data_IF_928102694601
#
_entry.id   IF_928102694601
#
_cell.length_a   1.000
_cell.length_b   1.000
_cell.length_c   1.000
_cell.angle_alpha   90.00
_cell.angle_beta   90.00
_cell.angle_gamma   90.00
#
_symmetry.space_group_name_H-M   'P 1'
#
loop_
_entity.id
_entity.type
_entity.pdbx_description
1 polymer ?
#
# COMPACT_ATOMS: atom_id res chain seq x y z
N UNK A 1 -0.35 -7.66 48.11
CA UNK A 1 0.47 -7.29 46.84
C UNK A 1 0.54 -5.87 46.74
N UNK A 2 1.50 -5.71 45.69
CA UNK A 2 1.34 -4.27 45.03
C UNK A 2 2.62 -4.84 43.83
N UNK A 3 2.88 -3.47 42.85
CA UNK A 3 3.38 -3.52 42.20
C UNK A 3 4.92 -3.05 42.54
N UNK A 4 5.91 -3.63 41.90
CA UNK A 4 7.05 -3.17 42.00
C UNK A 4 7.79 -1.96 42.02
N UNK A 5 8.46 -0.99 42.47
CA UNK A 5 8.34 0.59 42.82
C UNK A 5 7.36 1.28 43.16
N UNK A 6 5.93 0.65 43.72
CA UNK A 6 5.27 1.46 44.50
C UNK A 6 5.58 1.56 45.81
N UNK A 7 5.01 2.15 46.92
CA UNK A 7 5.18 2.34 48.04
C UNK A 7 4.36 1.00 48.89
N UNK A 8 4.85 0.40 50.35
CA UNK A 8 3.68 -0.22 51.02
C UNK A 8 2.62 0.36 51.28
N UNK A 9 2.01 1.55 51.56
CA UNK A 9 0.76 2.01 51.75
C UNK A 9 0.10 1.70 50.78
N UNK A 10 0.20 1.26 49.10
CA UNK A 10 -0.77 0.89 48.24
C UNK A 10 -0.55 -0.31 47.91
N UNK A 11 -0.47 -1.30 49.35
CA UNK A 11 -0.68 -2.50 49.03
C UNK A 11 -2.33 -3.30 49.14
N UNK A 12 -2.44 -4.30 48.08
CA UNK A 12 -3.57 -4.71 47.98
C UNK A 12 -4.18 -6.02 48.75
N UNK A 13 -5.12 -6.22 49.41
CA UNK A 13 -5.35 -7.43 50.12
C UNK A 13 -5.85 -8.42 48.67
N UNK A 14 -5.10 -9.58 49.43
CA UNK A 14 -5.22 -10.96 47.82
C UNK A 14 -6.67 -11.32 49.06
N UNK A 15 -8.06 -11.10 48.05
CA UNK A 15 -8.85 -12.26 48.64
C UNK A 15 -8.83 -13.37 47.96
N UNK A 16 -9.68 -14.88 48.64
CA UNK A 16 -10.00 -16.25 47.66
C UNK A 16 -8.74 -16.72 47.52
N UNK A 17 -7.56 -16.20 48.28
CA UNK A 17 -6.13 -17.25 47.99
C UNK A 17 -5.90 -16.90 46.41
N UNK A 18 -6.32 -16.08 45.60
CA UNK A 18 -5.75 -15.80 44.31
C UNK A 18 -5.29 -14.57 43.91
N UNK A 19 -4.10 -14.49 43.36
CA UNK A 19 -3.43 -13.50 42.34
C UNK A 19 -3.99 -13.18 41.33
N UNK A 20 -4.68 -11.76 40.97
CA UNK A 20 -5.09 -11.90 39.62
C UNK A 20 -4.75 -10.23 39.18
N UNK A 21 -3.46 -10.07 38.71
CA UNK A 21 -3.34 -9.30 38.24
C UNK A 21 -3.56 -8.55 36.42
N UNK A 22 -4.20 -7.36 36.59
CA UNK A 22 -4.83 -7.15 35.41
C UNK A 22 -3.43 -6.09 34.52
N UNK A 23 -2.49 -6.12 35.03
CA UNK A 23 -1.26 -5.85 34.19
C UNK A 23 -0.47 -6.36 33.60
N UNK A 24 0.70 -6.44 32.97
CA UNK A 24 1.94 -7.03 33.25
C UNK A 24 3.35 -6.28 34.13
N UNK A 25 3.55 -6.52 34.62
CA UNK A 25 4.68 -6.12 35.81
C UNK A 25 5.42 -7.04 36.78
N UNK A 26 6.07 -6.77 37.37
CA UNK A 26 6.85 -7.21 38.34
C UNK A 26 5.70 -7.15 39.86
N UNK A 27 5.61 -7.61 40.46
CA UNK A 27 4.27 -7.67 41.62
C UNK A 27 5.28 -8.41 42.94
N UNK A 28 5.39 -8.18 44.16
CA UNK A 28 5.58 -8.08 45.38
C UNK A 28 4.78 -8.79 46.12
N UNK A 29 4.36 -9.83 46.64
CA UNK A 29 3.63 -10.85 47.48
C UNK A 29 4.21 -10.56 48.49
N UNK A 30 3.54 -10.50 49.56
CA UNK A 30 3.80 -10.42 50.99
C UNK A 30 3.06 -11.16 52.19
N UNK A 31 3.12 -11.92 52.74
CA UNK A 31 2.35 -12.64 53.67
C UNK A 31 2.62 -11.55 55.09
N UNK A 32 1.82 -11.45 55.65
CA UNK A 32 1.89 -10.69 57.33
C UNK A 32 0.89 -11.43 58.00
N UNK A 33 1.19 -11.46 59.15
CA UNK A 33 0.24 -12.28 60.67
C UNK A 33 0.43 -10.68 61.04
N UNK A 34 -1.16 -10.71 61.23
CA UNK A 34 -1.74 -9.77 62.09
C UNK A 34 -1.70 -9.83 63.46
N UNK A 35 -1.39 -9.34 64.29
CA UNK A 35 -1.67 -9.06 66.09
C UNK A 35 -3.04 -8.91 66.42
N UNK A 36 -3.63 -9.62 67.04
CA UNK A 36 -5.09 -9.37 67.30
C UNK A 36 -5.08 -8.57 68.49
N UNK A 37 -3.99 -8.22 69.63
CA UNK A 37 -3.91 -6.79 70.78
C UNK A 37 -3.25 -5.60 70.35
N UNK A 38 -2.60 -5.75 69.00
CA UNK A 38 -1.76 -4.66 69.26
C UNK A 38 -2.57 -3.61 67.83
N UNK A 39 -3.09 -4.22 66.73
CA UNK A 39 -3.53 -4.03 65.61
C UNK A 39 -1.83 -3.88 64.64
N UNK A 40 -1.26 -4.61 64.93
CA UNK A 40 0.24 -4.41 64.67
C UNK A 40 0.35 -5.74 63.50
N UNK A 41 1.17 -5.15 62.10
CA UNK A 41 1.35 -6.45 61.03
C UNK A 41 2.84 -6.91 60.84
N UNK A 42 2.84 -8.13 61.46
CA UNK A 42 4.03 -8.47 60.78
C UNK A 42 4.41 -9.42 59.78
N UNK A 43 5.27 -8.60 58.99
CA UNK A 43 5.81 -8.90 57.78
C UNK A 43 6.28 -10.31 57.65
N UNK A 44 5.81 -12.06 57.86
CA UNK A 44 6.38 -12.80 57.61
C UNK A 44 7.33 -13.34 56.54
N UNK A 45 6.53 -13.07 55.30
CA UNK A 45 7.56 -13.60 53.88
C UNK A 45 7.24 -12.75 52.74
N UNK A 46 8.10 -12.37 52.23
CA UNK A 46 7.94 -12.02 50.53
C UNK A 46 8.51 -12.26 49.73
N UNK A 47 7.54 -12.53 48.58
CA UNK A 47 8.16 -13.07 46.82
C UNK A 47 8.00 -12.21 45.82
N UNK A 48 8.42 -12.45 44.77
CA UNK A 48 8.38 -11.65 43.93
C UNK A 48 8.14 -12.41 42.37
N UNK A 49 6.91 -11.82 41.52
CA UNK A 49 6.22 -12.47 40.57
C UNK A 49 6.41 -11.46 39.30
N UNK A 50 6.90 -11.73 38.31
CA UNK A 50 6.95 -11.50 36.82
C UNK A 50 5.71 -11.73 36.12
N UNK A 51 4.63 -10.64 36.01
CA UNK A 51 3.45 -11.20 35.01
C UNK A 51 4.16 -10.69 34.05
N UNK A 52 4.13 -11.32 32.36
CA UNK A 52 4.00 -11.20 31.18
C UNK A 52 2.79 -10.25 30.22
N UNK A 53 3.54 -9.86 29.19
CA UNK A 53 2.42 -9.36 27.96
C UNK A 53 1.92 -10.34 27.96
N UNK A 54 0.55 -10.78 26.91
CA UNK A 54 0.49 -11.98 26.26
C UNK A 54 0.86 -11.83 24.57
N UNK A 55 1.32 -12.34 24.02
CA UNK A 55 1.89 -11.80 22.69
C UNK A 55 0.25 -11.97 22.41
N UNK A 56 0.21 -10.98 21.29
CA UNK A 56 -0.51 -10.86 20.48
C UNK A 56 -0.55 -10.94 18.79
N UNK A 57 -0.72 -11.46 18.24
CA UNK A 57 -0.50 -11.54 16.37
C UNK A 57 -1.34 -10.47 15.99
N UNK A 58 -0.83 -9.52 15.05
CA UNK A 58 -2.09 -8.81 14.46
C UNK A 58 -1.75 -9.16 12.48
N UNK A 59 -2.49 -9.89 12.47
CA UNK A 59 -2.57 -9.93 10.84
C UNK A 59 -3.16 -8.81 10.16
N UNK A 60 -3.20 -8.26 8.76
CA UNK A 60 -3.81 -7.95 7.99
C UNK A 60 -4.58 -8.06 6.83
N UNK A 61 -5.54 -8.03 6.21
CA UNK A 61 -6.02 -8.52 4.86
C UNK A 61 -6.75 -7.47 4.42
N UNK A 62 -7.28 -7.97 2.77
CA UNK A 62 -8.25 -6.97 2.17
C UNK A 62 -9.10 -8.25 1.46
N UNK A 63 -10.44 -7.76 0.81
CA UNK A 63 -10.99 -8.34 -0.16
C UNK A 63 -10.17 -8.78 -1.27
N UNK A 64 -10.38 -10.68 -1.63
CA UNK A 64 -9.73 -11.16 -2.56
C UNK A 64 -8.29 -11.66 -2.04
N UNK A 65 -7.83 -11.32 -0.94
CA UNK A 65 -6.40 -11.88 -0.45
C UNK A 65 -5.99 -13.22 -0.31
N UNK A 66 -7.25 -14.41 -0.22
CA UNK A 66 -7.42 -15.42 -0.19
C UNK A 66 -6.64 -16.01 -1.46
N UNK A 67 -6.28 -15.18 -2.46
CA UNK A 67 -5.28 -15.82 -3.62
C UNK A 67 -4.46 -14.69 -3.69
N UNK A 68 -3.13 -15.56 -4.56
CA UNK A 68 -2.04 -14.51 -4.42
C UNK A 68 -3.01 -13.76 -5.28
N UNK A 69 -2.97 -12.29 -4.30
CA UNK A 69 -3.51 -10.91 -5.44
C UNK A 69 -2.89 -10.31 -6.61
N UNK A 70 -2.81 -10.83 -7.78
CA UNK A 70 -2.44 -10.99 -8.62
C UNK A 70 -3.28 -10.06 -9.98
N UNK A 71 -3.92 -8.91 -9.89
CA UNK A 71 -4.84 -8.53 -10.46
C UNK A 71 -4.39 -6.69 -10.78
N UNK A 72 -4.94 -6.47 -11.73
CA UNK A 72 -4.48 -5.03 -12.38
C UNK A 72 -5.34 -3.72 -11.31
N UNK A 73 -6.55 -4.47 -10.84
CA UNK A 73 -7.42 -3.59 -9.63
C UNK A 73 -6.23 -3.90 -8.67
N UNK A 74 -6.04 -3.36 -7.63
CA UNK A 74 -5.54 -2.66 -6.34
C UNK A 74 -7.01 -2.65 -5.72
N UNK A 75 -7.03 -3.12 -4.32
CA UNK A 75 -8.25 -3.24 -3.14
C UNK A 75 -7.88 -1.69 -3.08
N UNK A 76 -9.19 -1.31 -2.52
CA UNK A 76 -9.23 0.03 -1.90
C UNK A 76 -8.80 0.11 -0.85
N UNK A 77 -8.22 1.68 -0.76
CA UNK A 77 -7.24 2.01 0.98
C UNK A 77 -8.21 1.79 2.11
N UNK A 78 -9.19 1.95 2.06
CA UNK A 78 -10.28 1.88 3.10
C UNK A 78 -10.98 0.40 3.17
N UNK A 79 -10.16 -0.78 2.38
CA UNK A 79 -10.42 -2.04 2.69
C UNK A 79 -9.92 -2.63 3.50
N UNK A 80 -8.37 -2.43 3.94
CA UNK A 80 -7.48 -2.98 4.41
C UNK A 80 -8.03 -2.68 6.06
N UNK A 81 -8.07 -4.00 6.77
CA UNK A 81 -8.06 -4.39 7.89
C UNK A 81 -7.00 -4.96 8.76
N UNK A 82 -7.44 -4.68 9.73
CA UNK A 82 -5.63 -5.24 10.72
C UNK A 82 -6.99 -6.39 11.92
N UNK A 83 -6.54 -7.44 12.27
CA UNK A 83 -7.03 -8.31 12.44
C UNK A 83 -6.39 -9.11 13.86
N UNK A 84 -6.78 -10.17 14.37
CA UNK A 84 -6.25 -10.59 15.81
C UNK A 84 -6.85 -12.01 15.84
N UNK A 85 -7.19 -12.97 15.85
CA UNK A 85 -7.68 -14.24 16.71
C UNK A 85 -7.18 -14.99 18.19
N UNK A 86 -6.66 -13.58 18.12
CA UNK A 86 -5.87 -14.17 20.31
C UNK A 86 -6.17 -13.29 21.03
N UNK A 87 -7.10 -12.15 20.47
CA UNK A 87 -7.52 -11.01 21.59
C UNK A 87 -8.38 -12.04 22.68
N UNK A 88 -8.62 -11.42 24.03
CA UNK A 88 -9.79 -11.55 24.92
C UNK A 88 -11.32 -11.17 24.25
N UNK A 89 -12.49 -11.52 25.18
CA UNK A 89 -13.41 -11.89 24.56
C UNK A 89 -13.85 -10.39 24.81
N UNK A 90 -12.80 -9.69 25.62
CA UNK A 90 -13.54 -8.30 26.24
C UNK A 90 -12.74 -6.97 25.30
N UNK A 91 -11.70 -7.30 25.15
CA UNK A 91 -10.91 -6.85 24.77
C UNK A 91 -11.30 -6.51 22.73
N UNK A 92 -10.99 -5.20 22.51
CA UNK A 92 -11.13 -4.69 20.84
C UNK A 92 -9.92 -3.71 20.37
N UNK A 93 -9.37 -4.52 19.08
CA UNK A 93 -8.57 -3.57 18.38
C UNK A 93 -9.31 -1.83 18.05
N UNK A 94 -7.89 -0.99 19.13
CA UNK A 94 -8.14 0.23 19.16
C UNK A 94 -8.20 0.69 17.10
N UNK A 95 -9.28 1.61 16.80
CA UNK A 95 -8.91 2.17 15.35
C UNK A 95 -7.90 2.91 15.25
N UNK A 96 -7.11 3.10 16.10
CA UNK A 96 -5.49 3.66 15.81
C UNK A 96 -4.09 3.02 15.50
N UNK A 97 -4.80 1.44 15.34
CA UNK A 97 -4.08 0.35 14.74
C UNK A 97 -4.48 0.14 13.38
N UNK A 98 -3.83 0.55 12.12
CA UNK A 98 -4.20 0.63 11.03
C UNK A 98 -3.56 -0.09 10.01
N UNK A 99 -3.81 -0.64 9.13
CA UNK A 99 -2.69 -1.31 7.70
C UNK A 99 -2.49 -0.02 7.00
N UNK A 100 -1.15 0.33 6.50
CA UNK A 100 -0.60 1.27 5.75
C UNK A 100 0.21 0.24 4.15
N UNK A 101 -0.41 0.63 3.03
CA UNK A 101 -0.30 -0.24 1.89
C UNK A 101 1.18 0.94 1.11
N UNK A 102 1.74 0.62 0.56
CA UNK A 102 3.00 1.65 0.07
C UNK A 102 2.70 1.70 -1.06
N UNK A 103 1.13 1.39 -2.02
CA UNK A 103 0.85 1.94 -2.98
C UNK A 103 0.50 2.93 -2.77
N UNK A 104 -0.41 3.85 -1.79
CA UNK A 104 -0.92 4.62 -1.32
C UNK A 104 -0.44 6.16 -0.82
N UNK A 105 -0.90 7.15 -0.70
CA UNK A 105 0.39 8.40 -0.52
C UNK A 105 -0.78 8.38 0.72
N UNK A 106 -0.03 9.65 1.42
CA UNK A 106 -1.04 10.09 2.70
C UNK A 106 -2.23 10.21 2.78
N UNK A 107 -2.63 10.77 1.52
CA UNK A 107 -3.99 11.00 1.42
C UNK A 107 -5.10 10.09 0.82
N UNK A 108 -4.22 8.53 0.87
CA UNK A 108 -5.47 7.48 0.35
C UNK A 108 -5.48 7.79 -1.00
N UNK A 109 -4.86 8.56 -1.79
CA UNK A 109 -4.47 8.49 -3.58
C UNK A 109 -3.80 6.85 -3.85
N UNK A 110 -4.65 5.75 -4.62
CA UNK A 110 -3.58 4.74 -5.35
C UNK A 110 -2.34 6.12 -6.04
N UNK A 111 -1.26 5.54 -5.89
CA UNK A 111 -0.14 5.78 -7.36
C UNK A 111 -0.52 4.87 -8.33
N UNK A 112 -0.09 5.91 -9.79
CA UNK A 112 -0.01 4.53 -10.91
C UNK A 112 0.65 4.24 -11.07
N UNK A 113 1.17 3.26 -10.42
CA UNK A 113 2.18 1.76 -10.17
C UNK A 113 1.91 0.78 -10.00
N UNK A 114 2.28 -0.41 -10.90
CA UNK A 114 2.43 -1.86 -10.46
C UNK A 114 3.77 -2.30 -9.71
N UNK A 115 3.37 -3.72 -9.07
CA UNK A 115 4.73 -4.00 -8.68
C UNK A 115 4.26 -5.06 -7.12
N UNK A 116 5.33 -4.91 -6.40
CA UNK A 116 4.67 -5.58 -4.89
C UNK A 116 5.37 -4.32 -3.99
N UNK A 117 3.83 -4.18 -3.46
CA UNK A 117 3.82 -3.35 -2.51
C UNK A 117 3.60 -3.94 -1.22
N UNK A 118 4.88 -3.33 0.23
CA UNK A 118 4.86 -3.89 1.38
C UNK A 118 3.27 -3.42 2.45
N UNK A 119 2.39 -4.20 2.64
CA UNK A 119 1.54 -3.83 3.45
C UNK A 119 1.87 -3.83 5.05
N UNK A 120 1.83 -3.21 5.43
CA UNK A 120 2.48 -3.04 7.15
C UNK A 120 1.15 -2.35 8.13
N UNK A 121 1.58 -2.78 9.58
CA UNK A 121 0.59 -2.27 10.55
C UNK A 121 1.41 -1.90 11.04
N UNK A 122 0.78 0.00 11.10
CA UNK A 122 0.82 1.17 11.87
C UNK A 122 0.51 0.96 13.33
N UNK A 123 0.81 1.13 14.22
CA UNK A 123 0.37 1.59 15.48
C UNK A 123 0.92 3.15 16.24
N UNK A 124 -0.31 3.79 16.35
CA UNK A 124 -0.09 5.13 17.02
C UNK A 124 -0.21 4.72 18.50
N UNK A 125 1.63 4.53 19.48
CA UNK A 125 1.69 4.69 20.39
C UNK A 125 1.38 5.75 21.52
N UNK A 126 0.93 6.56 21.13
CA UNK A 126 0.03 7.60 21.62
C UNK A 126 -1.15 7.66 22.35
N UNK A 127 -1.94 7.22 21.17
CA UNK A 127 -3.52 6.73 21.33
C UNK A 127 -3.47 5.89 22.65
N UNK A 128 -4.60 6.73 23.63
CA UNK A 128 -5.27 6.25 24.78
C UNK A 128 -5.57 4.62 24.88
N UNK A 129 -6.01 3.96 24.21
CA UNK A 129 -6.76 2.68 23.85
C UNK A 129 -5.33 1.80 23.37
N UNK A 130 -4.44 2.37 22.81
CA UNK A 130 -3.31 1.55 22.23
C UNK A 130 -2.69 1.64 23.79
N UNK A 131 -2.54 2.62 24.20
CA UNK A 131 -1.19 2.26 25.45
C UNK A 131 -1.86 1.54 26.25
N UNK A 132 -3.72 1.03 26.68
CA UNK A 132 -4.22 0.41 27.41
C UNK A 132 -3.92 -1.23 26.31
N UNK A 133 -3.64 -0.92 25.48
CA UNK A 133 -3.41 -2.59 25.32
C UNK A 133 -2.34 -3.00 25.36
N UNK A 134 -1.39 -2.38 25.04
CA UNK A 134 0.21 -2.35 25.39
C UNK A 134 0.33 -2.80 26.55
N UNK A 135 -0.62 -2.61 27.55
CA UNK A 135 0.26 -2.92 28.96
C UNK A 135 -0.49 -4.35 28.98
N UNK A 136 -1.57 -4.74 28.59
CA UNK A 136 -1.90 -6.06 28.56
C UNK A 136 -1.42 -7.12 27.49
N UNK A 137 -0.44 -6.91 26.79
CA UNK A 137 -0.51 -7.33 25.04
C UNK A 137 1.09 -7.25 24.99
N UNK A 138 1.55 -7.57 24.08
CA UNK A 138 2.91 -7.78 23.14
C UNK A 138 2.68 -7.99 21.65
N UNK A 139 2.58 -6.99 21.00
CA UNK A 139 2.22 -6.90 19.70
C UNK A 139 3.37 -7.92 18.79
N UNK A 140 2.75 -8.27 17.99
CA UNK A 140 3.35 -9.47 17.00
C UNK A 140 2.90 -8.65 15.60
N UNK A 141 3.84 -7.64 14.75
CA UNK A 141 2.64 -6.80 13.63
C UNK A 141 3.56 -8.22 12.51
N UNK A 142 2.86 -8.50 11.87
CA UNK A 142 2.84 -9.21 10.48
C UNK A 142 2.74 -8.62 9.06
N UNK A 143 3.51 -9.06 8.08
CA UNK A 143 3.77 -7.80 6.87
C UNK A 143 2.95 -9.01 6.20
N UNK A 144 2.60 -8.23 4.96
CA UNK A 144 1.94 -9.11 3.50
C UNK A 144 2.18 -8.38 2.20
N UNK A 145 2.36 -8.85 1.54
CA UNK A 145 2.85 -8.06 0.05
C UNK A 145 1.30 -8.35 -0.89
N UNK A 146 1.21 -6.93 -1.35
CA UNK A 146 0.49 -6.99 -1.77
C UNK A 146 1.42 -6.83 -3.53
N UNK A 147 0.11 -7.52 -4.50
CA UNK A 147 1.17 -7.72 -5.72
C UNK A 147 0.31 -7.15 -6.84
N UNK A 148 0.43 -6.02 -7.52
CA UNK A 148 -0.22 -5.44 -8.87
C UNK A 148 0.32 -5.36 -10.06
N UNK A 149 -0.42 -5.94 -10.67
CA UNK A 149 0.00 -6.25 -11.92
C UNK A 149 -0.10 -4.99 -13.01
N UNK A 150 0.57 -4.81 -14.03
CA UNK A 150 0.48 -3.71 -14.59
C UNK A 150 -0.50 -3.99 -15.75
N UNK A 151 -1.52 -3.23 -15.82
CA UNK A 151 -2.96 -3.00 -17.19
C UNK A 151 -2.05 -2.55 -18.18
N UNK A 152 -1.71 -3.83 -18.76
CA UNK A 152 -1.12 -3.04 -20.19
C UNK A 152 -2.21 -3.71 -21.78
N UNK A 153 -1.89 -2.67 -22.65
CA UNK A 153 -2.90 -2.55 -23.54
C UNK A 153 -2.11 -2.82 -24.80
N UNK A 154 -2.64 -3.68 -26.36
CA UNK A 154 -2.10 -3.78 -27.39
C UNK A 154 -1.50 -2.73 -28.45
N UNK A 155 -0.81 -2.22 -29.00
CA UNK A 155 -0.14 -1.10 -29.78
C UNK A 155 0.62 -1.58 -31.16
N UNK A 156 -0.06 -1.84 -32.16
CA UNK A 156 -0.23 -1.66 -33.49
C UNK A 156 0.26 -0.83 -34.22
N UNK A 157 1.46 -0.35 -35.13
CA UNK A 157 1.23 0.41 -35.70
C UNK A 157 2.01 -0.30 -37.45
N UNK A 158 1.86 0.82 -38.45
CA UNK A 158 2.66 0.37 -39.49
C UNK A 158 2.42 1.43 -40.99
N UNK A 159 3.60 1.61 -41.24
CA UNK A 159 3.89 2.75 -42.38
C UNK A 159 3.01 2.52 -43.55
N UNK A 160 2.17 3.80 -44.39
CA UNK A 160 2.20 3.41 -45.54
C UNK A 160 3.14 3.03 -46.44
N UNK A 161 3.28 3.08 -47.92
CA UNK A 161 3.82 2.89 -49.16
C UNK A 161 4.52 4.30 -49.10
N UNK A 162 6.24 4.56 -49.18
CA UNK A 162 6.70 5.78 -49.43
C UNK A 162 7.64 6.23 -48.10
N UNK A 163 7.05 5.37 -47.40
CA UNK A 163 7.72 6.02 -45.31
C UNK A 163 8.13 5.09 -44.65
N UNK A 164 8.22 5.57 -43.29
CA UNK A 164 8.55 4.58 -42.07
C UNK A 164 8.27 5.43 -41.23
N UNK A 165 6.96 4.31 -39.99
CA UNK A 165 6.51 5.07 -39.20
C UNK A 165 7.60 3.97 -37.86
N UNK A 166 8.06 4.88 -37.04
CA UNK A 166 8.67 4.54 -35.67
C UNK A 166 8.02 4.85 -34.52
N UNK A 167 7.67 4.36 -33.37
CA UNK A 167 6.86 4.31 -32.14
C UNK A 167 8.25 4.55 -31.03
N UNK A 168 7.41 5.46 -29.50
CA UNK A 168 8.31 5.41 -28.84
C UNK A 168 8.06 6.18 -27.66
N UNK A 169 7.93 5.89 -26.15
CA UNK A 169 7.17 6.40 -25.08
C UNK A 169 8.40 6.64 -24.36
N UNK A 170 7.75 7.63 -23.28
CA UNK A 170 9.38 8.12 -22.56
C UNK A 170 8.83 7.17 -21.02
N UNK A 171 10.08 7.13 -20.70
CA UNK A 171 10.61 6.09 -19.35
C UNK A 171 11.59 6.88 -18.15
N UNK A 172 10.94 7.93 -17.80
CA UNK A 172 11.35 8.70 -16.58
C UNK A 172 11.96 10.30 -18.10
N UNK A 173 13.28 10.65 -17.78
CA UNK A 173 14.05 11.14 -19.18
C UNK A 173 14.08 10.70 -20.27
N UNK A 174 13.71 9.26 -20.93
CA UNK A 174 14.36 8.64 -21.89
C UNK A 174 13.60 8.26 -22.79
N UNK A 175 13.87 8.31 -24.21
CA UNK A 175 12.43 7.94 -25.14
C UNK A 175 12.90 6.44 -25.15
N UNK A 176 11.86 5.66 -25.26
CA UNK A 176 12.11 3.93 -25.21
C UNK A 176 11.51 3.73 -26.71
N UNK A 177 12.07 3.22 -27.70
CA UNK A 177 11.30 2.86 -28.92
C UNK A 177 10.50 1.18 -28.12
N UNK A 178 9.63 0.98 -29.48
CA UNK A 178 9.13 -0.40 -29.16
C UNK A 178 8.58 -0.69 -30.73
N UNK A 179 8.48 -1.95 -30.87
CA UNK A 179 8.40 -2.62 -32.20
C UNK A 179 6.84 -2.57 -32.10
N UNK A 180 6.28 -2.58 -33.14
CA UNK A 180 4.36 -3.04 -33.29
C UNK A 180 4.13 -4.55 -32.88
N UNK A 181 3.15 -4.38 -32.30
CA UNK A 181 2.34 -5.71 -31.43
C UNK A 181 2.98 -5.50 -29.89
N UNK A 182 3.94 -4.75 -29.56
CA UNK A 182 3.71 -4.68 -27.98
C UNK A 182 3.24 -4.37 -26.93
N UNK A 183 2.69 -5.30 -25.81
CA UNK A 183 1.65 -4.34 -24.92
C UNK A 183 2.60 -3.25 -24.25
N UNK A 184 1.75 -2.30 -23.85
CA UNK A 184 2.45 -1.24 -23.03
C UNK A 184 1.43 -0.81 -22.35
N UNK A 185 1.60 0.15 -20.72
CA UNK A 185 1.35 0.28 -19.77
C UNK A 185 -0.15 1.05 -20.39
N UNK A 186 -1.15 1.22 -19.39
CA UNK A 186 -2.26 1.93 -19.88
C UNK A 186 -1.89 3.47 -19.41
N UNK A 187 -2.53 3.83 -19.60
CA UNK A 187 -2.10 5.54 -19.32
C UNK A 187 -0.92 6.26 -20.12
N UNK A 188 -0.01 5.06 -20.61
CA UNK A 188 1.44 5.26 -21.20
C UNK A 188 1.21 6.54 -22.19
N UNK A 189 1.82 7.54 -21.95
CA UNK A 189 1.75 8.86 -23.57
C UNK A 189 3.16 8.38 -24.73
N UNK A 190 2.44 7.70 -25.92
CA UNK A 190 2.90 7.66 -26.93
C UNK A 190 3.27 8.40 -28.04
N UNK A 191 4.15 8.07 -28.18
CA UNK A 191 4.71 9.21 -29.86
C UNK A 191 5.24 8.23 -31.06
N UNK A 192 4.49 8.74 -32.11
CA UNK A 192 4.58 7.85 -33.41
C UNK A 192 5.31 8.86 -34.20
N UNK A 193 6.48 8.59 -34.86
CA UNK A 193 7.19 9.18 -36.07
C UNK A 193 7.41 8.86 -37.48
N UNK A 194 6.41 9.51 -38.43
CA UNK A 194 6.71 8.67 -39.59
C UNK A 194 7.69 9.56 -40.32
N UNK A 195 8.35 9.18 -41.01
CA UNK A 195 9.12 10.04 -41.83
C UNK A 195 9.04 9.38 -43.57
N UNK A 196 8.96 10.21 -44.25
CA UNK A 196 8.28 10.45 -45.69
C UNK A 196 9.75 9.89 -46.35
N UNK A 197 10.08 8.90 -47.49
CA UNK A 197 10.87 8.92 -48.82
C UNK A 197 10.66 9.95 -49.52
N UNK A 198 12.26 10.29 -50.28
CA UNK A 198 11.91 11.53 -51.34
C UNK A 198 11.01 11.45 -52.31
N UNK A 199 10.22 12.55 -52.15
CA UNK A 199 9.11 12.67 -53.28
C UNK A 199 7.32 12.17 -52.71
N UNK A 200 7.82 11.66 -51.69
CA UNK A 200 6.16 11.07 -50.58
C UNK A 200 6.32 12.36 -49.67
N UNK A 201 5.02 12.35 -49.03
CA UNK A 201 4.26 13.44 -48.54
C UNK A 201 3.38 12.37 -47.13
N UNK A 202 3.52 12.63 -45.23
CA UNK A 202 2.56 11.98 -45.11
C UNK A 202 0.92 12.62 -45.52
N UNK A 203 0.55 11.73 -45.87
CA UNK A 203 -1.11 12.24 -46.25
C UNK A 203 -2.17 12.45 -45.07
N UNK A 204 -2.23 10.91 -44.18
CA UNK A 204 -3.18 11.28 -43.05
C UNK A 204 -2.90 10.57 -41.81
N UNK A 205 -3.13 10.58 -40.80
CA UNK A 205 -3.22 9.61 -40.08
C UNK A 205 -4.27 8.81 -39.34
N UNK A 206 -3.97 7.86 -39.47
CA UNK A 206 -4.67 6.85 -39.11
C UNK A 206 -5.27 6.22 -37.28
N UNK A 207 -5.62 6.20 -36.86
CA UNK A 207 -5.84 5.76 -35.67
C UNK A 207 -7.52 5.01 -35.32
N UNK A 208 -7.18 3.68 -35.15
CA UNK A 208 -8.35 2.32 -34.68
C UNK A 208 -8.85 2.64 -36.08
N UNK A 209 -8.47 2.34 -37.35
CA UNK A 209 -9.13 3.02 -38.66
C UNK A 209 -9.91 4.07 -38.87
N UNK A 210 -10.00 5.27 -37.57
CA UNK A 210 -10.52 6.32 -37.95
C UNK A 210 -9.61 7.65 -38.38
N UNK A 211 -9.61 8.41 -39.45
CA UNK A 211 -9.24 9.44 -39.59
C UNK A 211 -8.59 10.55 -38.26
N UNK A 212 -7.43 11.21 -38.41
CA UNK A 212 -7.20 12.10 -37.00
C UNK A 212 -8.11 13.50 -37.09
N UNK A 213 -7.87 13.77 -38.40
CA UNK A 213 -8.45 15.21 -38.72
C UNK A 213 -10.37 14.88 -38.96
N UNK A 214 -10.62 14.12 -38.73
CA UNK A 214 -12.58 13.90 -38.42
C UNK A 214 -12.85 13.62 -37.03
N UNK A 215 -11.57 13.58 -36.14
CA UNK A 215 -11.87 13.64 -34.52
C UNK A 215 -11.65 14.79 -33.91
N UNK A 216 -12.78 15.75 -34.58
CA UNK A 216 -13.19 17.45 -33.55
C UNK A 216 -12.99 17.14 -32.41
N UNK A 217 -12.35 18.19 -32.20
CA UNK A 217 -12.11 18.62 -30.71
C UNK A 217 -11.26 17.37 -29.57
N UNK A 218 -10.23 16.37 -30.12
CA UNK A 218 -10.14 15.36 -29.29
C UNK A 218 -8.69 15.94 -28.73
N UNK A 219 -8.51 16.14 -27.39
CA UNK A 219 -6.94 16.23 -27.10
C UNK A 219 -6.50 15.16 -26.90
N UNK A 220 -6.82 14.08 -27.36
CA UNK A 220 -5.85 12.76 -26.92
C UNK A 220 -4.78 12.63 -28.15
N UNK A 221 -5.32 13.49 -29.21
CA UNK A 221 -4.28 13.12 -30.58
C UNK A 221 -3.52 14.31 -30.85
N UNK A 222 -2.75 14.56 -30.87
CA UNK A 222 -1.52 15.96 -31.76
C UNK A 222 -0.78 15.48 -32.30
N UNK A 223 -1.07 15.86 -34.05
CA UNK A 223 0.21 16.02 -35.16
C UNK A 223 1.23 17.41 -34.88
N UNK A 224 2.07 17.00 -35.22
CA UNK A 224 3.65 18.09 -35.26
C UNK A 224 4.39 17.65 -36.39
N UNK A 225 5.12 18.83 -36.72
CA UNK A 225 6.07 18.62 -38.56
C UNK A 225 7.46 17.88 -37.61
N UNK A 226 8.06 17.23 -38.21
CA UNK A 226 9.48 17.14 -37.44
C UNK A 226 10.50 18.05 -39.33
N UNK A 227 10.92 18.50 -38.25
CA UNK A 227 11.71 19.35 -39.58
C UNK A 227 13.17 19.08 -39.11
N UNK A 228 14.19 19.07 -40.36
CA UNK A 228 15.19 19.08 -40.46
C UNK A 228 15.80 19.98 -41.49
N UNK A 229 17.22 20.84 -41.08
CA UNK A 229 17.21 21.99 -41.69
C UNK A 229 16.18 23.05 -42.25
N UNK A 230 15.07 23.36 -41.19
CA UNK A 230 14.02 24.34 -41.96
C UNK A 230 12.83 23.74 -42.71
N UNK A 231 13.08 22.14 -43.21
CA UNK A 231 12.29 22.06 -44.44
C UNK A 231 11.70 20.38 -43.20
N UNK A 232 10.59 20.24 -44.08
CA UNK A 232 9.86 19.22 -43.47
C UNK A 232 9.68 17.57 -44.37
N UNK A 233 10.59 16.94 -42.64
CA UNK A 233 11.00 15.90 -43.24
C UNK A 233 10.23 14.42 -43.01
N UNK A 234 9.28 14.88 -42.21
CA UNK A 234 7.93 13.89 -41.32
C UNK A 234 6.49 14.39 -40.46
N UNK A 235 5.85 13.78 -39.75
CA UNK A 235 5.27 14.06 -38.95
C UNK A 235 5.58 13.48 -37.74
N UNK A 236 4.94 14.13 -36.32
CA UNK A 236 4.75 13.18 -35.30
C UNK A 236 3.43 13.31 -34.70
N UNK A 237 3.13 12.26 -34.64
CA UNK A 237 1.60 11.89 -33.95
C UNK A 237 2.18 11.71 -32.27
N UNK A 238 1.60 12.33 -31.35
CA UNK A 238 1.45 12.05 -30.03
C UNK A 238 -0.18 11.96 -29.55
N UNK A 239 0.10 10.37 -28.69
CA UNK A 239 -1.50 9.96 -27.95
C UNK A 239 -0.85 10.41 -26.70
N UNK A 240 -1.69 11.07 -25.99
CA UNK A 240 -1.73 11.62 -24.45
C UNK A 240 -1.69 10.78 -23.33
N UNK A 241 -2.55 9.82 -23.89
CA UNK A 241 -2.46 8.40 -22.64
C UNK A 241 -3.13 7.06 -23.46
N UNK A 242 -2.66 6.43 -23.08
CA UNK A 242 -2.94 4.91 -24.02
C UNK A 242 -4.57 4.53 -22.93
N UNK A 243 -5.85 4.27 -23.54
CA UNK A 243 -6.68 4.35 -22.71
C UNK A 243 -7.48 2.92 -23.35
N UNK A 244 -7.30 2.57 -24.75
CA UNK A 244 -7.60 1.36 -25.22
C UNK A 244 -6.46 0.67 -26.26
N UNK A 245 -7.04 -0.22 -26.98
CA UNK A 245 -5.89 -1.05 -27.55
C UNK A 245 -5.64 0.16 -28.90
N UNK A 246 -4.50 0.53 -29.25
CA UNK A 246 -4.33 1.35 -30.31
C UNK A 246 -3.82 0.51 -31.71
N UNK A 247 -4.38 0.68 -32.97
CA UNK A 247 -3.50 0.65 -33.86
C UNK A 247 -3.43 1.66 -35.06
N UNK A 248 -2.29 2.06 -35.66
CA UNK A 248 -1.82 3.51 -36.16
C UNK A 248 -1.54 3.05 -37.25
N UNK A 249 -1.52 4.18 -38.27
CA UNK A 249 -1.68 4.09 -39.47
C UNK A 249 -0.99 5.45 -40.49
#
# INVERSE_FOLDING_TARGET
WRQSGQSESTETAITDRTFRPEKAGTYIITAYQDDSDTSKRTKLASTTITVKRKPLELYVTWPGDNKDHNSTEAPDNSTFEVWSDALESDDTLPSAITAVCALYDDKGNRKNVSGRFEVTIAVNGEDKAVKSLLEKYELNLTKRMLVVKQDTLSVTYRAGEGGSLSASYKSGDLDQKFESGKNIAKNTKLMFDAKSNDGFLVKEWKVNGQSIKSINGNTEYKVTEILSNGKKVGERLTVAALTKKLDVE
#
